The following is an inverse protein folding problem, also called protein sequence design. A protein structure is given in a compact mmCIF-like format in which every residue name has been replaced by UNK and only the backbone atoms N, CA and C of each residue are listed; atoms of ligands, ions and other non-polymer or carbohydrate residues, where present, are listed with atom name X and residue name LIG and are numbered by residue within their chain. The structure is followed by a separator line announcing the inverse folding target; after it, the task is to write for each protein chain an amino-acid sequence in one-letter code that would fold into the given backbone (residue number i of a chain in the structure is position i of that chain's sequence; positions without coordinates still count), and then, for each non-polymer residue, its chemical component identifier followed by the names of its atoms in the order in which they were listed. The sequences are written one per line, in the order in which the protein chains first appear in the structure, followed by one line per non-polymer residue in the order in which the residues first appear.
data_IF_054392840212
#
_entry.id   IF_054392840212
#
_cell.length_a   1.000
_cell.length_b   1.000
_cell.length_c   1.000
_cell.angle_alpha   90.00
_cell.angle_beta   90.00
_cell.angle_gamma   90.00
#
_symmetry.space_group_name_H-M   'P 1'
#
loop_
_entity.id
_entity.type
_entity.pdbx_description
1 polymer ?
#
# COMPACT_ATOMS: atom_id res chain seq x y z
N UNK A 1 -7.35 -10.29 -11.74
CA UNK A 1 -8.80 -10.66 -11.85
C UNK A 1 -9.34 -10.74 -10.31
N UNK A 2 -10.58 -9.76 -10.88
CA UNK A 2 -10.86 -9.76 -9.63
C UNK A 2 -11.72 -11.10 -9.03
N UNK A 3 -11.93 -11.33 -7.83
CA UNK A 3 -12.71 -12.45 -7.55
C UNK A 3 -13.78 -12.47 -7.61
N UNK A 4 -14.72 -11.36 -7.33
CA UNK A 4 -15.85 -10.90 -7.34
C UNK A 4 -17.00 -10.73 -8.77
N UNK A 5 -15.42 -11.17 -10.28
CA UNK A 5 -16.12 -11.15 -11.39
C UNK A 5 -15.90 -11.96 -12.22
N UNK A 6 -15.44 -13.13 -11.21
CA UNK A 6 -14.90 -14.38 -12.01
C UNK A 6 -16.41 -15.44 -11.56
N UNK A 7 -16.82 -15.76 -13.02
CA UNK A 7 -18.17 -16.37 -12.79
C UNK A 7 -17.72 -18.21 -12.27
N UNK A 8 -18.28 -18.48 -11.82
CA UNK A 8 -18.12 -19.88 -10.67
C UNK A 8 -17.56 -20.83 -11.62
N UNK A 9 -18.18 -21.38 -12.67
CA UNK A 9 -17.70 -22.22 -13.48
C UNK A 9 -16.36 -21.81 -14.04
N UNK A 10 -16.14 -21.02 -13.85
CA UNK A 10 -14.66 -20.43 -14.69
C UNK A 10 -13.30 -19.87 -13.53
N UNK A 11 -13.71 -20.22 -12.09
CA UNK A 11 -12.76 -20.25 -11.43
C UNK A 11 -11.63 -20.94 -10.79
N UNK A 12 -11.70 -22.08 -10.84
CA UNK A 12 -10.97 -23.21 -11.22
C UNK A 12 -9.61 -22.70 -12.22
N UNK A 13 -9.84 -22.16 -13.59
CA UNK A 13 -8.90 -21.78 -14.59
C UNK A 13 -8.52 -20.72 -13.76
N UNK A 14 -9.02 -20.00 -13.81
CA UNK A 14 -8.81 -18.36 -12.61
C UNK A 14 -7.22 -19.13 -11.46
N UNK A 15 -7.74 -19.75 -10.78
CA UNK A 15 -6.45 -20.36 -9.75
C UNK A 15 -5.48 -20.99 -10.31
N UNK A 16 -5.65 -21.73 -11.74
CA UNK A 16 -4.75 -22.00 -12.54
C UNK A 16 -3.66 -20.97 -12.92
N UNK A 17 -4.63 -20.40 -14.04
CA UNK A 17 -3.66 -18.70 -14.60
C UNK A 17 -3.34 -17.95 -13.51
N UNK A 18 -3.32 -17.78 -12.02
CA UNK A 18 -2.60 -17.39 -10.83
C UNK A 18 -1.40 -18.07 -10.45
N UNK A 19 -1.46 -19.32 -10.98
CA UNK A 19 -0.72 -19.85 -10.40
C UNK A 19 -0.88 -20.50 -8.47
N UNK A 20 -1.92 -20.35 -8.25
CA UNK A 20 -2.61 -20.54 -6.81
C UNK A 20 -1.72 -19.45 -6.06
N UNK A 21 -1.89 -18.13 -6.57
CA UNK A 21 -1.68 -16.90 -6.00
C UNK A 21 -3.27 -16.06 -5.91
N UNK A 22 -2.91 -15.53 -4.78
CA UNK A 22 -4.22 -14.61 -4.63
C UNK A 22 -3.81 -13.28 -3.77
N UNK A 23 -4.30 -12.23 -3.92
CA UNK A 23 -3.97 -10.97 -2.92
C UNK A 23 -4.89 -10.50 -3.02
N UNK A 24 -5.10 -9.99 -1.74
CA UNK A 24 -5.84 -9.22 -0.57
C UNK A 24 -5.05 -7.33 -0.03
N UNK A 25 -5.91 -6.73 -0.55
CA UNK A 25 -5.30 -5.15 -0.60
C UNK A 25 -6.03 -4.88 0.66
N UNK A 26 -5.14 -4.78 2.03
CA UNK A 26 -5.44 -3.99 3.30
C UNK A 26 -4.71 -2.43 3.50
N UNK A 27 -6.15 -1.88 3.56
CA UNK A 27 -6.17 -0.49 3.53
C UNK A 27 -6.22 0.15 5.15
N UNK A 28 -6.92 1.40 4.58
CA UNK A 28 -7.99 2.05 6.29
C UNK A 28 -8.85 3.08 5.46
N UNK A 29 -9.44 3.93 6.15
CA UNK A 29 -10.90 4.83 5.81
C UNK A 29 -10.25 5.58 7.34
N UNK A 30 -9.33 6.84 6.58
CA UNK A 30 -9.02 7.81 7.77
C UNK A 30 -8.62 9.17 7.02
N UNK A 31 -8.66 9.70 7.81
CA UNK A 31 -8.27 11.53 6.85
C UNK A 31 -6.82 11.98 6.19
N UNK A 32 -6.78 11.85 4.87
CA UNK A 32 -5.40 12.42 4.73
C UNK A 32 -5.38 13.73 4.40
N UNK A 33 -5.25 14.46 5.05
CA UNK A 33 -5.53 16.17 5.03
C UNK A 33 -6.71 16.46 4.34
N UNK A 34 -7.12 17.49 4.01
CA UNK A 34 -8.54 17.51 3.21
C UNK A 34 -8.72 17.66 1.40
N UNK A 35 -7.76 17.48 1.06
CA UNK A 35 -7.85 17.39 -0.11
C UNK A 35 -7.67 15.65 -0.64
N UNK A 36 -7.63 14.56 -0.22
CA UNK A 36 -7.81 13.53 -0.50
C UNK A 36 -9.05 12.48 0.43
N UNK A 37 -9.92 11.75 -0.26
CA UNK A 37 -10.72 10.76 -0.08
C UNK A 37 -10.63 10.30 0.99
N UNK A 38 -11.36 9.55 2.05
CA UNK A 38 -10.83 9.01 3.40
C UNK A 38 -10.63 7.37 2.83
N UNK A 39 -10.64 7.21 2.31
CA UNK A 39 -10.73 5.48 1.11
C UNK A 39 -9.44 5.80 0.38
N UNK A 40 -8.64 6.39 0.27
CA UNK A 40 -7.01 6.55 0.02
C UNK A 40 -6.53 5.50 0.05
N UNK A 41 -6.28 4.86 1.38
CA UNK A 41 -5.32 3.64 1.22
C UNK A 41 -5.62 2.31 0.59
N UNK A 42 -6.96 2.45 0.58
CA UNK A 42 -7.49 1.33 -0.09
C UNK A 42 -7.35 1.84 -1.70
N UNK A 43 -8.07 3.25 -2.01
CA UNK A 43 -8.44 3.44 -3.83
C UNK A 43 -7.06 3.32 -4.51
N UNK A 44 -5.79 4.23 -3.78
CA UNK A 44 -4.71 4.23 -4.90
C UNK A 44 -4.38 2.38 -5.31
N UNK A 45 -3.96 1.88 -3.99
CA UNK A 45 -3.08 0.78 -3.34
C UNK A 45 -3.87 -0.68 -4.48
N UNK A 46 -5.67 -0.73 -4.51
CA UNK A 46 -6.37 -1.41 -5.09
C UNK A 46 -6.23 -1.05 -6.92
N UNK A 47 -6.50 0.09 -7.38
CA UNK A 47 -5.83 0.61 -8.43
C UNK A 47 -4.25 0.32 -9.47
N UNK A 48 -3.72 -0.16 -8.22
CA UNK A 48 -2.47 -0.52 -8.55
C UNK A 48 -2.51 -1.79 -8.30
N UNK A 49 -2.69 -2.26 -7.60
CA UNK A 49 -2.60 -4.01 -7.55
C UNK A 49 -4.05 -4.43 -8.78
N UNK A 50 -5.02 -3.79 -9.46
CA UNK A 50 -5.60 -3.96 -10.21
C UNK A 50 -4.98 -3.87 -11.59
N UNK A 51 -4.17 -2.71 -11.72
CA UNK A 51 -3.47 -2.56 -13.14
C UNK A 51 -2.33 -3.54 -13.23
N UNK A 52 -1.45 -4.01 -12.44
CA UNK A 52 -0.59 -4.96 -11.68
C UNK A 52 -1.12 -6.52 -12.51
N UNK A 53 -2.06 -6.55 -11.94
CA UNK A 53 -3.04 -7.80 -12.22
C UNK A 53 -3.24 -7.91 -13.34
N UNK A 54 -3.29 -7.09 -14.66
CA UNK A 54 -3.60 -7.25 -15.76
C UNK A 54 -1.96 -7.38 -16.50
N UNK A 55 -0.97 -6.79 -16.08
CA UNK A 55 0.13 -7.35 -16.76
C UNK A 55 0.66 -8.75 -15.92
N UNK A 56 0.55 -8.91 -14.85
CA UNK A 56 0.96 -10.37 -14.72
C UNK A 56 -0.19 -10.76 -13.51
N UNK A 57 -1.24 -11.86 -14.22
CA UNK A 57 -2.31 -12.31 -13.83
C UNK A 57 -2.23 -12.66 -12.11
N UNK A 58 -2.96 -12.67 -11.66
CA UNK A 58 -3.10 -13.02 -10.31
C UNK A 58 -5.20 -12.66 -9.91
N UNK A 59 -5.29 -13.59 -8.68
CA UNK A 59 -6.69 -13.07 -8.41
C UNK A 59 -7.00 -12.17 -7.07
N UNK A 60 -7.57 -11.24 -7.09
CA UNK A 60 -7.66 -10.23 -6.05
C UNK A 60 -8.56 -11.02 -5.55
N UNK A 61 -8.78 -11.03 -4.02
CA UNK A 61 -9.64 -10.88 -3.52
C UNK A 61 -10.51 -9.95 -2.98
N UNK A 62 -11.65 -9.54 -2.52
CA UNK A 62 -12.60 -8.36 -1.83
C UNK A 62 -11.43 -8.06 -0.82
N UNK A 63 -10.99 -6.27 -1.05
CA UNK A 63 -10.40 -5.17 -0.54
C UNK A 63 -10.99 -5.44 1.48
N UNK A 64 -9.88 -5.14 1.81
CA UNK A 64 -10.42 -4.55 3.27
C UNK A 64 -10.01 -3.69 3.02
N UNK A 65 -11.62 -3.19 3.86
CA UNK A 65 -11.20 -1.51 3.55
C UNK A 65 -10.89 -0.80 5.66
N UNK A 66 -10.35 -1.90 6.20
CA UNK A 66 -10.38 -1.82 7.35
C UNK A 66 -9.06 -1.76 8.33
N UNK A 67 -8.44 -1.33 8.63
CA UNK A 67 -6.99 -1.06 9.18
C UNK A 67 -6.59 -0.67 10.79
N UNK A 68 -5.45 -0.82 10.85
CA UNK A 68 -5.12 0.21 12.33
C UNK A 68 -4.88 0.87 12.45
N UNK A 69 -6.14 1.90 13.18
CA UNK A 69 -5.73 3.47 13.17
C UNK A 69 -6.66 3.68 14.30
N UNK A 70 -5.91 3.22 15.35
CA UNK A 70 -6.68 3.51 16.78
C UNK A 70 -6.34 4.90 16.84
N UNK A 71 -5.44 5.80 16.88
CA UNK A 71 -5.24 7.51 16.77
C UNK A 71 -5.51 8.24 15.87
N UNK A 72 -7.01 7.97 15.41
CA UNK A 72 -7.73 8.80 15.02
C UNK A 72 -9.15 8.92 14.77
N UNK A 73 -9.79 8.42 16.15
CA UNK A 73 -10.56 8.27 15.99
C UNK A 73 -11.82 9.59 16.24
N UNK A 74 -10.94 10.83 16.41
CA UNK A 74 -11.57 12.32 16.46
C UNK A 74 -11.73 13.05 15.20
N UNK A 75 -11.18 11.94 14.10
CA UNK A 75 -11.57 12.73 12.63
C UNK A 75 -12.57 12.09 12.06
N UNK A 76 -13.84 12.88 11.84
CA UNK A 76 -14.93 12.50 10.96
C UNK A 76 -14.79 11.64 9.75
N UNK A 77 -15.58 10.14 9.44
CA UNK A 77 -15.49 9.54 8.95
C UNK A 77 -14.79 8.18 8.93
N UNK A 78 -13.50 8.40 10.13
CA UNK A 78 -12.46 7.17 10.52
C UNK A 78 -13.36 6.22 10.77
N UNK A 79 -13.29 5.18 10.00
CA UNK A 79 -13.97 4.01 10.68
C UNK A 79 -12.17 3.29 11.94
N UNK A 80 -12.69 2.77 12.78
CA UNK A 80 -12.02 1.43 13.93
C UNK A 80 -12.88 0.38 13.97
N UNK A 81 -11.76 -0.34 13.98
CA UNK A 81 -12.00 -1.62 14.20
C UNK A 81 -11.30 -2.47 15.70
N UNK A 82 -11.58 -3.23 16.07
CA UNK A 82 -10.54 -3.89 17.10
C UNK A 82 -9.50 -4.36 16.67
N UNK A 83 -8.36 -4.28 17.31
CA UNK A 83 -7.03 -5.36 16.70
C UNK A 83 -7.24 -6.78 16.49
N UNK A 84 -7.98 -7.73 17.60
CA UNK A 84 -8.48 -8.80 17.41
C UNK A 84 -9.40 -8.73 16.42
N UNK A 85 -10.83 -7.81 16.33
CA UNK A 85 -11.64 -8.61 14.90
C UNK A 85 -10.83 -8.08 13.89
N UNK A 86 -9.75 -7.20 13.45
CA UNK A 86 -9.09 -7.37 12.39
C UNK A 86 -8.02 -8.92 12.11
N UNK A 87 -7.78 -9.13 12.74
CA UNK A 87 -6.79 -10.50 12.96
C UNK A 87 -8.07 -11.35 12.95
N UNK A 88 -9.04 -12.08 13.23
CA UNK A 88 -10.44 -12.55 13.26
C UNK A 88 -10.69 -12.53 11.37
N UNK A 89 -10.73 -11.17 10.95
CA UNK A 89 -11.20 -11.13 9.25
C UNK A 89 -9.72 -11.58 8.29
N UNK A 90 -8.62 -11.24 9.15
CA UNK A 90 -7.83 -11.55 8.41
C UNK A 90 -7.32 -13.31 7.69
N UNK A 91 -7.83 -14.08 9.08
CA UNK A 91 -7.59 -15.36 9.28
C UNK A 91 -8.78 -16.27 8.44
N UNK A 92 -9.42 -15.67 8.56
CA UNK A 92 -11.11 -15.98 8.27
C UNK A 92 -10.66 -15.78 6.02
N UNK A 93 -10.02 -14.80 6.08
CA UNK A 93 -10.10 -14.57 4.48
C UNK A 93 -9.02 -15.24 4.38
N UNK A 94 -7.68 -15.39 4.78
CA UNK A 94 -6.51 -16.41 4.01
C UNK A 94 -7.17 -17.93 3.99
N UNK A 95 -7.52 -18.31 5.19
CA UNK A 95 -8.49 -19.96 5.06
C UNK A 95 -9.22 -19.93 4.37
N UNK A 96 -10.57 -19.04 4.02
CA UNK A 96 -11.39 -19.16 2.72
C UNK A 96 -10.51 -18.81 1.12
N UNK A 97 -9.23 -18.47 1.10
CA UNK A 97 -8.40 -18.26 -0.19
C UNK A 97 -7.96 -19.39 -0.26
N UNK A 98 -7.68 -19.92 0.53
CA UNK A 98 -6.65 -21.55 0.77
C UNK A 98 -7.63 -22.72 0.37
N UNK A 99 -8.94 -22.69 1.28
CA UNK A 99 -9.90 -23.55 0.66
C UNK A 99 -10.26 -23.71 -0.70
N UNK A 100 -10.27 -22.53 -1.24
CA UNK A 100 -10.65 -22.02 -2.42
C UNK A 100 -9.57 -22.63 -3.34
N UNK A 101 -8.41 -23.30 -3.34
CA UNK A 101 -7.32 -23.44 -3.94
C UNK A 101 -5.82 -22.76 -3.86
N UNK A 102 -5.87 -21.79 -3.11
CA UNK A 102 -4.73 -20.99 -2.96
C UNK A 102 -4.22 -21.11 -2.17
N UNK A 103 -2.28 -21.41 -2.78
CA UNK A 103 -1.31 -21.90 -1.87
C UNK A 103 -0.42 -20.51 -1.81
N UNK A 104 -0.60 -19.11 -2.49
CA UNK A 104 0.68 -18.45 -1.83
C UNK A 104 -0.46 -17.32 -1.74
N UNK A 105 -0.85 -16.40 -0.76
CA UNK A 105 -1.60 -15.54 -0.33
C UNK A 105 -0.77 -13.89 -0.38
N UNK A 106 -0.72 -13.00 -0.56
CA UNK A 106 0.02 -11.35 -0.52
C UNK A 106 -1.23 -10.59 -0.18
N UNK A 107 -0.92 -10.42 1.21
CA UNK A 107 -1.44 -9.17 1.61
C UNK A 107 -0.19 -8.11 1.49
N UNK A 108 -1.40 -7.17 0.41
CA UNK A 108 -0.66 -5.34 0.16
C UNK A 108 -0.93 -4.55 0.98
N UNK A 109 -0.39 -4.55 1.73
CA UNK A 109 -0.86 -3.39 2.87
C UNK A 109 -0.53 -1.62 2.31
N UNK A 110 -1.79 -1.01 2.43
CA UNK A 110 -1.48 0.22 1.62
C UNK A 110 -1.81 1.26 2.73
N UNK A 111 -1.73 0.47 4.13
CA UNK A 111 -1.51 1.94 4.88
C UNK A 111 -0.01 1.22 6.33
N UNK A 112 0.08 2.61 6.72
CA UNK A 112 1.48 2.36 7.35
C UNK A 112 1.30 1.75 8.88
N UNK A 113 -0.01 2.28 9.06
CA UNK A 113 -0.40 1.97 10.72
C UNK A 113 -0.80 0.08 10.70
N UNK A 114 -0.97 -0.45 9.61
CA UNK A 114 -0.89 -2.34 9.49
C UNK A 114 0.50 -2.93 9.31
N UNK A 115 1.46 -2.20 9.20
CA UNK A 115 2.81 -3.21 9.48
C UNK A 115 3.08 -4.14 10.44
N UNK A 116 2.88 -3.49 11.50
CA UNK A 116 2.91 -4.37 13.21
C UNK A 116 1.66 -5.49 12.81
N UNK A 117 0.38 -5.23 12.52
CA UNK A 117 -0.78 -5.93 12.74
C UNK A 117 -0.40 -7.47 11.41
N UNK A 118 -0.28 -6.90 10.45
CA UNK A 118 0.19 -7.71 9.25
C UNK A 118 1.06 -8.80 9.29
N UNK A 119 2.22 -8.31 9.98
CA UNK A 119 3.30 -9.07 10.17
C UNK A 119 3.42 -10.25 11.44
N UNK A 120 2.44 -9.61 12.44
CA UNK A 120 2.13 -10.56 13.63
C UNK A 120 1.09 -11.68 13.01
N UNK A 121 0.43 -11.06 12.00
CA UNK A 121 -0.39 -11.95 11.51
C UNK A 121 0.06 -13.23 10.86
N UNK A 122 0.98 -12.17 10.04
CA UNK A 122 1.77 -13.72 9.13
C UNK A 122 2.56 -14.25 9.61
N UNK A 123 2.86 -14.08 10.75
CA UNK A 123 3.83 -15.01 11.79
C UNK A 123 2.85 -16.13 12.39
N UNK A 124 1.58 -15.55 13.28
CA UNK A 124 0.54 -16.41 13.99
C UNK A 124 0.35 -17.42 13.07
N UNK A 125 0.15 -17.36 11.74
CA UNK A 125 -0.52 -18.40 10.75
C UNK A 125 0.28 -19.66 10.83
N UNK A 126 1.63 -19.88 11.28
CA UNK A 126 2.66 -21.11 11.91
C UNK A 126 1.95 -21.52 13.04
N UNK A 127 1.15 -20.85 13.93
CA UNK A 127 0.64 -22.08 14.77
C UNK A 127 -0.28 -23.02 14.12
N UNK A 128 -1.03 -22.86 13.13
CA UNK A 128 -2.01 -23.51 13.06
C UNK A 128 -1.60 -24.89 11.70
N UNK A 129 -0.30 -24.97 11.50
CA UNK A 129 0.10 -25.74 10.75
C UNK A 129 -0.45 -25.68 9.46
N UNK A 130 -0.84 -24.49 8.98
CA UNK A 130 -1.55 -23.93 7.41
C UNK A 130 -0.41 -24.54 5.99
N UNK A 131 -1.34 -25.34 5.38
CA UNK A 131 -0.76 -25.79 3.90
C UNK A 131 -0.87 -24.34 2.75
N UNK A 132 -0.66 -23.15 3.53
CA UNK A 132 -0.57 -21.99 2.52
C UNK A 132 0.83 -21.02 3.14
N UNK A 133 0.68 -20.21 2.13
CA UNK A 133 1.56 -18.98 2.46
C UNK A 133 1.24 -17.75 2.30
N UNK A 134 1.95 -16.96 3.87
CA UNK A 134 1.02 -15.12 3.61
C UNK A 134 2.50 -14.63 3.55
N UNK A 135 2.25 -13.72 2.65
CA UNK A 135 3.34 -12.76 2.11
C UNK A 135 2.73 -11.50 2.66
N UNK A 136 3.56 -10.58 3.29
CA UNK A 136 3.49 -9.03 3.47
C UNK A 136 4.37 -8.41 2.35
N UNK A 137 3.46 -7.59 1.63
CA UNK A 137 3.59 -6.84 0.61
C UNK A 137 3.15 -4.99 0.60
N UNK A 138 4.30 -4.13 1.21
CA UNK A 138 3.76 -3.11 1.51
C UNK A 138 4.01 -1.95 0.26
N UNK A 139 3.04 -1.65 -0.13
CA UNK A 139 2.83 -1.30 -1.56
C UNK A 139 3.81 0.18 -2.04
N UNK A 140 4.42 0.57 -0.89
CA UNK A 140 5.05 1.72 -1.10
C UNK A 140 6.72 1.09 -1.17
N UNK A 141 7.01 -0.12 -1.42
CA UNK A 141 8.50 -0.61 -1.17
C UNK A 141 8.41 -0.65 -3.25
N UNK A 142 7.76 -0.58 -3.91
CA UNK A 142 7.38 -0.60 -5.39
C UNK A 142 7.32 1.30 -5.87
N UNK A 143 7.12 2.06 -4.87
CA UNK A 143 7.22 3.35 -4.84
C UNK A 143 8.51 4.20 -5.59
N UNK A 144 8.53 4.69 -6.68
CA UNK A 144 9.81 5.66 -7.50
C UNK A 144 10.60 6.13 -6.34
N UNK A 145 11.62 6.04 -6.05
CA UNK A 145 12.59 7.32 -4.94
C UNK A 145 12.56 8.49 -6.25
N UNK A 146 11.82 9.50 -5.96
CA UNK A 146 12.29 10.37 -6.66
C UNK A 146 13.22 11.45 -6.92
N UNK A 147 14.17 11.07 -5.97
CA UNK A 147 15.84 11.56 -6.02
C UNK A 147 16.15 10.06 -7.15
N UNK A 148 16.01 9.04 -6.81
CA UNK A 148 16.76 8.22 -8.23
C UNK A 148 15.66 8.64 -9.84
N UNK A 149 14.40 9.03 -9.49
CA UNK A 149 14.27 9.65 -10.59
C UNK A 149 15.11 10.63 -11.58
N UNK A 150 15.30 11.78 -10.86
CA UNK A 150 16.02 12.96 -10.89
C UNK A 150 17.54 12.75 -11.46
N UNK A 151 17.76 11.80 -10.88
CA UNK A 151 19.75 10.95 -11.39
C UNK A 151 19.25 10.63 -12.41
N UNK A 152 18.21 9.63 -12.78
CA UNK A 152 18.60 9.21 -14.75
C UNK A 152 17.51 10.68 -15.47
N UNK A 153 16.95 11.44 -14.94
CA UNK A 153 16.94 12.34 -16.27
C UNK A 153 18.56 13.30 -16.05
N UNK A 154 19.00 13.32 -14.83
CA UNK A 154 20.35 14.15 -15.51
C UNK A 154 21.61 13.54 -16.61
N UNK A 155 21.20 11.99 -16.45
CA UNK A 155 22.47 11.10 -16.71
C UNK A 155 22.08 11.69 -18.26
N UNK A 156 20.78 12.63 -18.66
CA UNK A 156 20.34 12.49 -20.24
C UNK A 156 19.48 11.36 -20.59
N UNK A 157 19.20 10.68 -19.82
CA UNK A 157 17.82 9.89 -20.30
C UNK A 157 16.68 10.16 -19.68
N UNK A 158 15.90 11.30 -20.20
CA UNK A 158 14.59 11.70 -19.67
C UNK A 158 13.81 10.91 -20.29
N UNK A 159 13.76 10.38 -21.19
CA UNK A 159 12.95 9.37 -22.01
C UNK A 159 12.69 7.99 -21.44
N UNK A 160 13.03 8.27 -20.57
CA UNK A 160 12.58 7.19 -19.48
C UNK A 160 11.53 7.32 -18.40
N UNK A 161 11.11 9.00 -18.63
CA UNK A 161 9.82 9.07 -17.92
C UNK A 161 9.04 10.55 -19.20
N UNK A 162 8.77 10.01 -20.21
CA UNK A 162 8.56 10.58 -21.44
C UNK A 162 7.04 12.27 -21.19
N UNK A 163 5.95 11.53 -20.03
CA UNK A 163 4.94 12.16 -20.21
C UNK A 163 5.66 13.13 -19.11
N UNK A 164 6.87 13.36 -18.46
CA UNK A 164 7.12 14.61 -17.20
C UNK A 164 7.57 15.66 -17.81
N UNK A 165 7.07 16.77 -18.02
CA UNK A 165 7.56 18.03 -18.56
C UNK A 165 8.84 18.72 -18.03
N UNK A 166 9.33 19.41 -18.44
CA UNK A 166 10.50 20.62 -17.58
C UNK A 166 10.00 20.81 -16.07
N UNK A 167 8.90 21.49 -16.65
CA UNK A 167 7.99 22.34 -15.01
C UNK A 167 8.01 21.55 -14.23
N UNK A 168 7.41 20.13 -14.30
CA UNK A 168 7.05 18.89 -13.33
C UNK A 168 8.39 18.55 -12.62
N UNK A 169 9.63 18.76 -13.77
CA UNK A 169 11.16 17.98 -13.05
C UNK A 169 11.46 19.21 -12.44
N UNK A 170 11.14 20.37 -12.61
CA UNK A 170 11.62 21.54 -11.76
C UNK A 170 10.68 21.23 -10.01
N UNK A 171 9.61 21.05 -10.43
CA UNK A 171 8.98 21.22 -9.09
C UNK A 171 9.25 19.95 -8.50
N UNK A 172 9.31 18.61 -9.18
CA UNK A 172 10.07 17.38 -8.22
C UNK A 172 11.32 18.06 -7.31
N UNK A 173 12.40 18.53 -8.05
CA UNK A 173 13.73 19.10 -7.67
C UNK A 173 13.03 20.31 -5.91
N UNK A 174 12.22 21.21 -6.76
CA UNK A 174 11.78 21.96 -5.67
C UNK A 174 11.44 20.77 -4.10
N UNK A 175 10.69 20.26 -4.62
CA UNK A 175 9.87 19.04 -3.34
C UNK A 175 11.00 18.50 -2.57
N UNK A 176 11.83 17.81 -3.52
CA UNK A 176 13.02 16.97 -2.62
C UNK A 176 13.75 17.94 -1.84
N UNK A 177 13.84 19.51 -2.42
CA UNK A 177 14.95 20.42 -1.32
C UNK A 177 14.02 21.10 -0.11
N UNK A 178 12.50 21.44 -0.22
CA UNK A 178 11.97 22.25 0.87
C UNK A 178 11.40 21.38 1.27
N UNK A 179 10.47 19.95 0.81
CA UNK A 179 9.93 18.98 1.88
C UNK A 179 11.06 18.50 2.87
N UNK A 180 10.28 18.56 4.47
CA UNK A 180 10.39 18.26 5.64
C UNK A 180 9.55 17.13 6.26
N UNK A 181 8.52 17.64 5.73
CA UNK A 181 7.14 16.22 6.19
C UNK A 181 6.61 15.58 5.23
N UNK A 182 6.84 13.92 5.49
CA UNK A 182 6.19 13.35 3.79
C UNK A 182 6.15 11.81 5.07
N UNK A 183 4.87 11.03 4.52
CA UNK A 183 4.15 9.76 4.52
C UNK A 183 3.21 9.91 4.90
N UNK A 184 2.32 10.78 4.71
CA UNK A 184 1.13 10.76 4.97
C UNK A 184 0.07 11.73 4.28
N UNK A 185 -1.13 11.23 3.41
CA UNK A 185 -1.59 12.45 2.47
C UNK A 185 -0.35 13.56 1.46
N UNK A 186 1.05 13.19 1.35
CA UNK A 186 2.02 13.48 0.92
C UNK A 186 2.14 13.54 -0.88
N UNK A 187 3.14 13.81 -1.23
CA UNK A 187 3.01 13.82 -2.77
C UNK A 187 2.85 12.58 -3.42
N UNK A 188 3.28 11.99 -2.55
CA UNK A 188 2.98 10.34 -3.56
C UNK A 188 1.88 9.96 -3.54
N UNK A 189 1.17 9.84 -2.18
CA UNK A 189 -0.04 9.04 -2.21
C UNK A 189 -1.10 10.46 -2.90
N UNK A 190 -1.12 11.80 -3.03
CA UNK A 190 -1.46 12.56 -4.00
C UNK A 190 -1.50 12.48 -5.38
N UNK A 191 0.09 12.32 -5.87
CA UNK A 191 0.38 12.17 -7.07
C UNK A 191 -0.52 10.80 -8.11
N UNK A 192 -0.28 9.46 -7.11
CA UNK A 192 -0.99 8.69 -7.48
C UNK A 192 -2.54 8.17 -7.83
N UNK A 193 -2.56 9.31 -6.41
CA UNK A 193 -4.72 9.28 -6.77
C UNK A 193 -4.78 10.51 -7.58
N UNK A 194 -4.13 11.27 -8.17
CA UNK A 194 -4.65 12.03 -9.23
C UNK A 194 -3.85 11.50 -10.34
N UNK A 195 -3.29 10.61 -10.19
CA UNK A 195 -3.01 9.90 -11.69
C UNK A 195 -4.35 8.66 -12.35
N UNK A 196 -4.98 8.26 -10.94
CA UNK A 196 -5.57 7.28 -11.24
C UNK A 196 -6.99 7.30 -11.14
N UNK A 197 -7.27 8.64 -10.07
CA UNK A 197 -8.90 9.39 -9.72
C UNK A 197 -8.89 10.15 -9.60
N UNK A 198 -8.42 11.30 -10.47
CA UNK A 198 -8.42 12.57 -10.27
C UNK A 198 -9.75 13.30 -10.02
N UNK A 199 -10.79 12.89 -10.03
CA UNK A 199 -11.86 12.88 -9.43
C UNK A 199 -12.21 13.06 -7.85
N UNK A 200 -11.34 12.44 -7.01
CA UNK A 200 -11.29 12.31 -5.97
C UNK A 200 -10.69 13.32 -5.30
N UNK A 201 -9.93 14.21 -6.29
CA UNK A 201 -8.77 14.95 -5.33
C UNK A 201 -8.87 16.56 -5.57
N UNK A 202 -9.50 16.89 -4.70
CA UNK A 202 -9.15 18.63 -4.56
C UNK A 202 -8.16 19.38 -4.00
N UNK A 203 -7.04 19.81 -5.04
CA UNK A 203 -5.72 20.36 -5.10
C UNK A 203 -6.33 21.54 -4.29
N UNK A 204 -7.11 22.34 -4.49
CA UNK A 204 -7.46 23.95 -3.91
C UNK A 204 -7.53 23.72 -2.28
N UNK A 205 -7.56 22.61 -1.56
CA UNK A 205 -7.47 22.32 -0.18
C UNK A 205 -6.52 22.00 0.44
N UNK A 206 -5.07 21.57 -0.57
CA UNK A 206 -4.17 20.68 -0.03
C UNK A 206 -3.74 21.96 1.19
N UNK A 207 -3.51 23.04 1.64
CA UNK A 207 -2.73 23.91 2.63
C UNK A 207 -3.82 24.03 3.52
N UNK A 208 -5.05 23.43 3.69
CA UNK A 208 -6.44 24.27 4.47
C UNK A 208 -5.95 23.32 6.08
N UNK A 209 -4.96 22.55 5.63
CA UNK A 209 -4.39 22.19 7.37
C UNK A 209 -3.02 21.68 7.30
N UNK A 210 -2.34 22.13 8.60
CA UNK A 210 -1.15 22.15 8.43
C UNK A 210 -0.15 20.90 8.93
N UNK A 211 0.48 20.30 7.54
CA UNK A 211 1.24 19.16 7.70
C UNK A 211 2.62 18.95 8.67
N UNK A 212 2.97 19.91 9.02
CA UNK A 212 4.00 20.09 9.79
C UNK A 212 4.30 19.33 11.48
N UNK A 213 5.58 18.42 11.33
CA UNK A 213 5.26 17.83 12.43
C UNK A 213 5.88 18.74 14.21
N UNK A 214 4.75 18.68 14.73
CA UNK A 214 4.88 18.98 16.43
C UNK A 214 5.77 19.08 17.11
N UNK A 215 6.59 17.77 16.93
CA UNK A 215 7.60 16.88 17.45
C UNK A 215 7.59 16.90 19.00
N UNK A 216 5.97 16.81 19.37
CA UNK A 216 5.82 16.57 21.09
C UNK A 216 6.29 16.12 21.65
N UNK A 217 6.37 14.82 21.59
CA UNK A 217 7.27 13.87 22.09
C UNK A 217 7.84 13.10 21.70
N UNK A 218 8.71 13.28 20.57
CA UNK A 218 10.05 12.80 19.26
C UNK A 218 11.34 12.37 20.92
N UNK A 219 11.18 13.49 21.74
CA UNK A 219 12.08 12.64 22.58
C UNK A 219 12.25 11.10 23.01
N UNK A 220 11.25 10.61 23.31
CA UNK A 220 10.41 9.44 23.87
C UNK A 220 11.35 8.33 22.35
N UNK A 221 10.78 8.38 21.46
CA UNK A 221 11.20 7.91 20.25
C UNK A 221 12.65 7.79 19.86
N UNK A 222 13.80 9.19 20.16
CA UNK A 222 15.06 9.61 20.01
C UNK A 222 15.71 8.31 21.36
N UNK A 223 14.64 8.23 22.87
CA UNK A 223 15.12 7.55 23.22
C UNK A 223 14.73 5.97 23.56
N UNK A 224 14.16 5.62 22.39
CA UNK A 224 13.96 4.27 21.81
C UNK A 224 12.70 3.62 22.28
N UNK A 225 11.71 4.58 23.00
CA UNK A 225 10.16 4.31 23.47
C UNK A 225 9.46 4.14 22.21
N UNK A 226 8.46 3.05 22.39
CA UNK A 226 7.38 3.25 21.37
C UNK A 226 6.16 3.83 22.14
N UNK A 227 5.26 4.20 22.05
CA UNK A 227 3.92 4.87 21.99
C UNK A 227 2.94 4.77 21.04
N UNK A 228 1.54 4.50 21.04
CA UNK A 228 0.60 4.73 20.27
C UNK A 228 0.78 6.42 19.80
N UNK A 229 1.13 7.39 20.96
CA UNK A 229 0.62 8.83 21.01
C UNK A 229 1.46 9.29 19.96
N UNK A 230 2.73 8.72 19.23
CA UNK A 230 3.82 9.35 18.86
C UNK A 230 3.50 10.23 17.40
N UNK A 231 2.53 9.72 16.44
CA UNK A 231 2.14 9.66 15.11
C UNK A 231 0.80 11.23 15.65
N UNK A 232 0.10 10.82 16.58
CA UNK A 232 -0.79 11.74 16.66
C UNK A 232 -0.82 12.57 17.35
N UNK A 233 0.27 13.03 18.12
CA UNK A 233 0.95 14.27 18.61
C UNK A 233 2.16 14.52 17.94
N UNK A 234 2.33 13.88 16.86
CA UNK A 234 3.60 14.42 16.05
C UNK A 234 2.67 15.17 14.91
N UNK A 235 1.36 14.99 14.16
CA UNK A 235 0.76 15.37 12.97
C UNK A 235 -0.88 15.40 14.28
N UNK A 236 -1.14 16.47 14.36
CA UNK A 236 -2.74 16.82 14.88
C UNK A 236 -3.48 16.63 14.00
N UNK A 237 -3.46 17.04 12.44
CA UNK A 237 -4.20 17.36 12.13
C UNK A 237 -4.48 15.81 10.60
N UNK A 238 -4.06 14.74 11.30
CA UNK A 238 -3.84 13.38 10.60
C UNK A 238 -3.60 14.00 9.06
N UNK A 239 -2.41 14.52 8.70
CA UNK A 239 -1.76 15.06 7.48
C UNK A 239 0.04 15.74 7.80
N UNK A 240 0.78 14.58 7.05
CA UNK A 240 2.40 14.71 7.06
C UNK A 240 2.94 14.99 5.85
N UNK A 241 2.64 16.18 5.41
CA UNK A 241 3.24 17.23 4.60
C UNK A 241 3.66 18.28 4.18
N UNK A 242 4.45 19.19 3.27
CA UNK A 242 5.09 19.98 3.02
C UNK A 242 5.17 20.21 1.64
N UNK A 243 4.98 21.17 1.08
CA UNK A 243 5.10 21.82 -0.42
C UNK A 243 4.98 21.01 -1.78
N UNK A 244 3.58 21.02 -1.37
CA UNK A 244 3.21 19.83 -2.79
C UNK A 244 2.10 20.03 -4.30
N UNK A 245 1.29 21.98 -3.82
CA UNK A 245 1.29 22.16 -4.54
C UNK A 245 1.41 22.38 -6.30
N UNK A 246 2.64 21.84 -6.64
CA UNK A 246 2.76 21.56 -7.76
C UNK A 246 2.81 20.23 -8.36
N UNK A 247 1.47 19.49 -7.83
CA UNK A 247 1.20 18.10 -7.79
C UNK A 247 0.13 17.74 -8.70
N UNK A 248 0.75 17.44 -9.69
CA UNK A 248 -0.39 17.71 -10.74
C UNK A 248 -0.73 15.26 -11.46
N UNK A 249 -1.78 15.39 -12.34
CA UNK A 249 -1.75 14.63 -13.12
C UNK A 249 -0.68 13.76 -13.50
N UNK A 250 -0.42 14.56 -14.22
CA UNK A 250 1.32 13.82 -15.46
C UNK A 250 1.92 13.35 -14.30
N UNK A 251 3.05 13.61 -13.27
CA UNK A 251 3.66 13.52 -12.20
C UNK A 251 2.47 12.39 -11.43
N UNK A 252 1.28 12.23 -11.31
CA UNK A 252 0.84 11.09 -10.87
C UNK A 252 0.48 9.83 -12.05
N UNK A 253 0.55 9.72 -12.97
CA UNK A 253 0.60 8.99 -14.07
C UNK A 253 2.25 8.25 -14.09
N UNK A 254 3.06 8.89 -14.30
CA UNK A 254 4.32 8.63 -14.48
C UNK A 254 4.47 7.71 -13.17
N UNK A 255 4.36 8.37 -12.24
CA UNK A 255 4.30 7.46 -10.32
C UNK A 255 3.98 6.57 -10.46
N UNK A 256 2.42 6.28 -10.70
CA UNK A 256 1.78 5.28 -10.93
C UNK A 256 1.86 4.26 -12.05
N UNK A 257 2.84 4.39 -13.00
CA UNK A 257 2.57 3.72 -14.14
C UNK A 257 4.23 2.82 -13.96
N UNK A 258 5.50 3.40 -13.34
CA UNK A 258 6.26 2.88 -12.75
C UNK A 258 6.15 2.26 -11.74
N UNK A 259 4.85 2.33 -10.59
CA UNK A 259 4.40 1.80 -9.21
C UNK A 259 4.28 0.21 -9.66
N UNK A 260 2.65 0.52 -10.56
CA UNK A 260 2.16 -0.85 -11.65
C UNK A 260 3.39 -1.92 -12.25
N UNK A 261 4.07 -1.54 -12.85
CA UNK A 261 5.36 -1.98 -13.33
C UNK A 261 6.46 -3.08 -12.13
N UNK A 262 6.56 -2.24 -11.44
CA UNK A 262 7.70 -2.86 -10.20
C UNK A 262 6.20 -3.94 -9.54
N UNK A 263 5.29 -3.54 -9.09
CA UNK A 263 4.02 -4.43 -8.66
C UNK A 263 3.45 -5.92 -9.34
N UNK A 264 3.57 -5.47 -10.11
CA UNK A 264 3.57 -6.52 -11.88
C UNK A 264 4.85 -7.92 -11.32
N UNK A 265 6.18 -6.79 -11.43
CA UNK A 265 7.31 -7.94 -11.07
C UNK A 265 7.44 -8.47 -9.16
N UNK A 266 6.98 -8.00 -9.01
CA UNK A 266 6.76 -8.96 -7.85
C UNK A 266 5.62 -9.56 -7.14
N UNK A 267 4.53 -9.69 -8.27
CA UNK A 267 3.43 -10.76 -8.55
C UNK A 267 4.46 -12.08 -9.20
N UNK A 268 4.66 -11.80 -10.30
CA UNK A 268 6.19 -12.58 -10.80
C UNK A 268 6.70 -13.49 -10.09
N UNK A 269 7.72 -12.67 -9.39
CA UNK A 269 8.65 -12.84 -8.18
C UNK A 269 7.60 -14.33 -7.46
N UNK A 270 6.69 -13.99 -6.72
CA UNK A 270 6.30 -15.14 -5.80
C UNK A 270 5.47 -15.78 -6.67
N UNK A 271 5.08 -15.52 -7.95
CA UNK A 271 4.66 -16.88 -8.97
C UNK A 271 5.52 -18.21 -8.86
N UNK A 272 6.74 -17.50 -9.16
CA UNK A 272 7.72 -18.34 -9.77
C UNK A 272 9.00 -18.90 -8.44
N UNK A 273 8.27 -18.26 -7.53
CA UNK A 273 9.27 -19.20 -6.13
C UNK A 273 8.76 -20.04 -5.89
N UNK A 274 9.52 -21.21 -5.79
CA UNK A 274 9.24 -22.66 -5.51
C UNK A 274 10.27 -23.25 -4.00
N UNK A 275 10.79 -21.94 -3.44
CA UNK A 275 11.39 -22.38 -2.06
C UNK A 275 10.81 -22.07 -1.23
N UNK A 276 9.89 -20.91 -0.96
CA UNK A 276 8.93 -20.97 0.19
C UNK A 276 8.35 -22.22 0.37
N UNK A 277 7.59 -22.68 -1.32
CA UNK A 277 6.27 -23.94 -0.78
C UNK A 277 7.55 -25.15 -0.31
N UNK A 278 8.80 -25.37 -0.77
CA UNK A 278 9.53 -26.77 -0.34
C UNK A 278 10.06 -26.15 0.81
N UNK A 279 10.36 -25.16 1.56
CA UNK A 279 10.61 -24.73 2.93
C UNK A 279 8.88 -25.01 4.17
N UNK A 280 7.89 -24.65 3.49
CA UNK A 280 6.89 -25.38 3.95
C UNK A 280 6.49 -26.24 4.55
N UNK A 281 6.98 -27.68 3.54
CA UNK A 281 6.69 -28.98 3.20
C UNK A 281 7.81 -29.49 4.50
N UNK A 282 8.94 -28.68 4.74
CA UNK A 282 10.18 -29.38 4.84
C UNK A 282 9.30 -28.85 6.48
N UNK A 283 8.91 -28.11 6.87
CA UNK A 283 8.53 -27.55 8.08
C UNK A 283 7.64 -27.87 8.74
N UNK A 284 6.36 -29.02 7.68
CA UNK A 284 5.48 -28.61 8.30
C UNK A 284 5.89 -30.79 8.89
N UNK A 285 6.36 -31.24 8.02
CA UNK A 285 6.87 -32.57 8.03
C UNK A 285 7.61 -32.69 9.92
N UNK A 286 8.62 -31.50 9.91
CA UNK A 286 9.21 -31.78 11.29
C UNK A 286 8.65 -31.16 12.60
N UNK A 287 6.80 -30.69 12.27
CA UNK A 287 5.76 -30.56 13.17
C UNK A 287 5.21 -31.90 13.71
N UNK A 288 5.59 -32.88 13.07
CA UNK A 288 4.80 -34.18 13.49
C UNK A 288 5.60 -34.71 14.83
#
# INVERSE_FOLDING_TARGET
MLWTEIMSGQFEKAVERSKGVCVMVVGCVEQHGHHLPLGQDVIHTAGIVELAAKKEPVVIFPHMYFGEKQGAGEFPGTIIFSTRLMLDILAESCSEMARNGFKKIILVNGHGGNTNLLNTFARSVLHEKNDYLVFVYNSWSAWPRINQMLKIIDSGNKKAFPELTDEDIEYLRYYLKNNKNSGHGDIMETAMTLGLRPDLVDMSKVNEVDGTSTHYISHLAKAGFYTPFDWMSSYPNSYASDAHEGNNERIGRTLLNYTVQRTAEAFKMIKEDTLCEAYLNTWLEKQK
#
